data_IF_978100235397
#
_entry.id   IF_978100235397
#
_cell.length_a   1.000
_cell.length_b   1.000
_cell.length_c   1.000
_cell.angle_alpha   90.00
_cell.angle_beta   90.00
_cell.angle_gamma   90.00
#
_symmetry.space_group_name_H-M   'P 1'
#
loop_
_entity.id
_entity.type
_entity.pdbx_description
1 polymer ?
#
# COMPACT_ATOMS: atom_id res chain seq x y z
N UNK A 1 -25.57 59.60 0.96
CA UNK A 1 -24.35 59.65 -0.03
C UNK A 1 -23.37 61.03 -0.03
N UNK A 2 -23.89 61.97 0.87
CA UNK A 2 -22.76 63.01 0.92
C UNK A 2 -21.76 62.76 2.20
N UNK A 3 -22.28 62.06 3.46
CA UNK A 3 -21.13 61.74 4.74
C UNK A 3 -19.69 60.66 4.06
N UNK A 4 -20.12 59.89 3.31
CA UNK A 4 -18.94 59.14 2.61
C UNK A 4 -17.85 60.36 1.99
N UNK A 5 -18.33 61.13 1.25
CA UNK A 5 -16.91 61.86 0.78
C UNK A 5 -16.47 62.96 1.85
N UNK A 6 -17.13 63.34 2.85
CA UNK A 6 -16.71 63.87 4.20
C UNK A 6 -15.46 63.20 4.90
N UNK A 7 -16.55 61.77 5.41
CA UNK A 7 -15.41 60.88 5.81
C UNK A 7 -13.89 60.39 5.41
N UNK A 8 -14.03 60.23 3.84
CA UNK A 8 -12.52 60.40 3.27
C UNK A 8 -12.00 61.40 3.08
N UNK A 9 -12.52 62.69 3.07
CA UNK A 9 -11.34 64.01 3.08
C UNK A 9 -11.16 64.07 4.65
N UNK A 10 -11.80 63.94 5.91
CA UNK A 10 -11.34 63.50 7.30
C UNK A 10 -10.06 62.75 7.70
N UNK A 11 -10.23 61.73 7.01
CA UNK A 11 -9.40 60.79 7.20
C UNK A 11 -8.02 61.22 6.21
N UNK A 12 -8.06 61.66 4.83
CA UNK A 12 -6.93 62.33 4.28
C UNK A 12 -6.23 63.51 5.00
N UNK A 13 -6.89 64.21 5.97
CA UNK A 13 -6.83 65.09 6.49
C UNK A 13 -5.87 64.73 7.44
N UNK A 14 -6.17 63.96 8.47
CA UNK A 14 -5.71 63.04 9.92
C UNK A 14 -4.20 62.52 9.20
N UNK A 15 -4.03 61.76 8.17
CA UNK A 15 -3.22 61.10 7.36
C UNK A 15 -2.44 62.01 7.02
N UNK A 16 -2.40 63.21 6.59
CA UNK A 16 -1.35 64.17 6.70
C UNK A 16 -1.04 65.20 7.67
N UNK A 17 -1.98 65.04 8.87
CA UNK A 17 -1.79 65.97 10.37
C UNK A 17 -0.59 65.57 10.86
N UNK A 18 0.55 66.89 10.68
CA UNK A 18 1.73 66.29 11.41
C UNK A 18 1.82 67.84 12.33
N UNK A 19 1.37 67.82 13.81
CA UNK A 19 1.46 69.04 14.76
C UNK A 19 2.69 69.51 15.16
N UNK A 20 4.24 68.80 15.09
CA UNK A 20 4.97 68.59 15.67
C UNK A 20 6.25 68.57 14.92
N UNK A 21 6.61 69.90 13.64
CA UNK A 21 6.69 69.65 12.98
C UNK A 21 8.02 70.78 13.10
N UNK A 22 9.19 71.01 12.73
CA UNK A 22 10.17 72.18 13.20
C UNK A 22 10.14 72.91 12.46
N UNK A 23 9.10 72.51 11.08
CA UNK A 23 9.20 73.14 9.62
C UNK A 23 7.81 74.82 10.03
N UNK A 24 6.69 73.76 10.77
CA UNK A 24 5.97 74.70 11.23
C UNK A 24 6.36 75.88 12.47
N UNK A 25 7.02 75.18 13.08
CA UNK A 25 8.29 76.17 13.86
C UNK A 25 9.00 77.22 13.76
N UNK A 26 10.04 76.97 12.28
CA UNK A 26 10.34 78.12 11.08
C UNK A 26 9.18 78.78 11.21
N UNK A 27 7.96 78.53 10.01
CA UNK A 27 7.38 78.71 9.27
C UNK A 27 6.79 80.20 10.34
N UNK A 28 5.90 79.94 11.85
CA UNK A 28 5.22 79.99 12.38
C UNK A 28 6.58 81.81 12.68
N UNK A 29 7.64 81.51 13.18
CA UNK A 29 8.67 82.39 13.40
C UNK A 29 9.22 83.45 11.83
N UNK A 30 9.48 82.83 10.93
CA UNK A 30 8.88 83.45 9.20
C UNK A 30 8.02 84.61 9.68
N UNK A 31 6.54 84.12 9.87
CA UNK A 31 5.35 84.92 9.55
C UNK A 31 5.37 86.09 10.57
N UNK A 32 6.16 85.75 11.94
CA UNK A 32 6.04 86.75 12.88
C UNK A 32 7.21 88.10 12.58
N UNK A 33 8.40 88.09 11.76
CA UNK A 33 9.24 88.55 11.62
C UNK A 33 8.46 89.23 10.54
N UNK A 34 7.70 88.37 9.70
CA UNK A 34 7.33 89.25 8.49
C UNK A 34 6.52 89.89 8.61
N UNK A 35 5.95 90.05 9.39
CA UNK A 35 4.24 91.02 10.27
C UNK A 35 5.19 91.99 10.83
N UNK A 36 6.05 91.55 11.58
CA UNK A 36 7.12 93.03 12.19
C UNK A 36 7.42 94.10 11.45
N UNK A 37 8.16 93.21 9.74
CA UNK A 37 8.79 93.72 8.76
C UNK A 37 7.72 94.63 7.90
N UNK A 38 6.37 93.75 7.61
CA UNK A 38 5.57 94.81 6.86
C UNK A 38 4.77 95.76 7.70
N UNK A 39 4.63 95.63 9.16
CA UNK A 39 4.20 96.94 10.12
C UNK A 39 5.47 98.14 10.41
N UNK A 40 6.40 97.60 9.98
CA UNK A 40 7.53 98.61 9.42
C UNK A 40 7.49 99.29 8.76
N UNK A 41 7.80 98.66 7.64
CA UNK A 41 7.70 99.49 6.02
C UNK A 41 6.10 100.23 5.93
N UNK A 42 4.92 99.95 6.33
CA UNK A 42 3.76 100.43 6.52
C UNK A 42 4.07 101.95 7.17
N UNK A 43 4.84 102.17 8.75
CA UNK A 43 4.67 103.04 8.93
C UNK A 43 3.78 102.78 10.14
N UNK A 44 3.15 101.90 10.77
CA UNK A 44 1.86 101.48 11.78
C UNK A 44 2.90 100.42 12.83
N UNK A 45 3.53 100.88 13.29
CA UNK A 45 4.63 100.01 14.22
C UNK A 45 3.89 100.61 15.40
N UNK A 46 2.95 99.38 16.01
CA UNK A 46 2.31 99.85 17.45
C UNK A 46 3.45 99.75 18.43
N UNK A 47 3.38 100.16 19.70
CA UNK A 47 4.18 99.94 20.38
C UNK A 47 4.12 98.09 20.89
N UNK A 48 3.54 97.54 20.56
CA UNK A 48 3.93 96.00 20.72
C UNK A 48 4.59 94.93 20.19
N UNK A 49 5.16 95.94 19.13
CA UNK A 49 5.97 95.37 18.36
C UNK A 49 7.41 95.38 19.31
N UNK A 50 7.26 95.55 20.17
CA UNK A 50 8.53 96.07 21.47
C UNK A 50 10.04 96.20 20.62
N UNK A 51 10.84 96.69 19.38
CA UNK A 51 11.78 96.96 18.57
C UNK A 51 12.97 97.67 19.44
N UNK A 52 13.82 96.61 20.05
CA UNK A 52 15.04 97.22 20.85
C UNK A 52 15.78 96.05 19.94
N UNK A 53 17.27 96.95 20.03
CA UNK A 53 18.69 96.17 19.69
C UNK A 53 18.55 95.03 19.91
N UNK A 54 18.35 94.67 21.52
CA UNK A 54 18.94 93.61 21.96
C UNK A 54 18.20 92.34 21.44
N UNK A 55 16.67 92.98 21.19
CA UNK A 55 15.44 91.77 20.78
C UNK A 55 15.47 91.76 19.31
N UNK A 56 16.15 92.25 18.58
CA UNK A 56 16.58 91.74 16.94
C UNK A 56 17.67 90.92 16.88
N UNK A 57 18.89 91.00 17.97
CA UNK A 57 20.11 89.96 18.10
C UNK A 57 19.24 88.78 18.50
N UNK A 58 18.35 88.81 19.50
CA UNK A 58 17.66 87.59 19.62
C UNK A 58 17.05 86.78 18.58
N UNK A 59 16.64 87.93 18.27
CA UNK A 59 15.48 87.15 17.02
C UNK A 59 16.50 86.60 16.30
N UNK A 60 17.68 87.05 15.86
CA UNK A 60 18.21 86.41 14.49
C UNK A 60 19.00 85.33 14.90
N UNK A 61 19.76 84.98 16.32
CA UNK A 61 20.12 83.83 16.48
C UNK A 61 18.49 82.46 16.78
N UNK A 62 17.55 83.14 17.46
CA UNK A 62 16.46 82.10 16.87
C UNK A 62 16.28 81.74 15.48
N UNK A 63 15.90 82.66 15.20
CA UNK A 63 15.55 82.20 13.71
C UNK A 63 16.70 81.43 12.84
N UNK A 64 17.86 81.45 13.40
CA UNK A 64 19.01 81.24 12.56
C UNK A 64 19.10 79.55 13.19
N UNK A 65 18.69 79.37 14.72
CA UNK A 65 18.41 77.87 15.35
C UNK A 65 17.05 77.36 14.60
N UNK A 66 15.85 78.21 14.42
CA UNK A 66 15.15 77.20 13.96
C UNK A 66 15.08 76.97 12.53
N UNK A 67 15.85 77.54 11.71
CA UNK A 67 16.13 77.69 10.65
C UNK A 67 16.90 76.29 10.16
N UNK A 68 17.91 76.16 11.06
CA UNK A 68 18.76 74.90 10.70
C UNK A 68 18.08 73.71 11.08
N UNK A 69 17.58 73.91 12.33
CA UNK A 69 16.30 72.71 13.08
C UNK A 69 15.23 72.21 11.62
N UNK A 70 14.64 72.67 11.00
CA UNK A 70 14.25 72.74 9.97
C UNK A 70 15.11 72.08 9.01
N UNK A 71 16.10 72.55 8.08
CA UNK A 71 16.91 72.21 7.36
C UNK A 71 16.94 70.80 7.84
N UNK A 72 17.50 70.53 9.28
CA UNK A 72 18.14 69.10 9.46
C UNK A 72 16.95 68.08 9.49
N UNK A 73 15.52 68.33 9.87
CA UNK A 73 14.60 67.53 9.70
C UNK A 73 14.34 67.34 8.35
N UNK A 74 14.44 68.31 7.48
CA UNK A 74 13.97 67.81 6.12
C UNK A 74 15.40 66.78 5.65
N UNK A 75 16.28 66.99 5.93
CA UNK A 75 17.78 65.89 5.75
C UNK A 75 17.24 64.91 6.20
N UNK A 76 17.16 64.49 7.78
CA UNK A 76 16.52 63.57 8.36
C UNK A 76 15.40 62.70 7.53
N UNK A 77 14.47 63.23 7.46
CA UNK A 77 13.39 62.65 6.53
C UNK A 77 13.58 62.45 4.95
N UNK A 78 14.09 62.70 4.66
CA UNK A 78 14.78 62.53 3.11
C UNK A 78 15.69 61.07 3.59
N UNK A 79 16.77 60.91 4.48
CA UNK A 79 17.36 59.95 4.54
C UNK A 79 16.80 58.44 5.20
N UNK A 80 15.49 59.03 5.82
CA UNK A 80 14.86 58.08 6.58
C UNK A 80 14.03 57.48 5.86
N UNK A 81 13.15 57.97 3.76
CA UNK A 81 12.54 57.72 3.17
C UNK A 81 13.73 56.83 1.64
N UNK A 82 15.15 57.15 1.89
CA UNK A 82 15.91 56.34 1.44
C UNK A 82 16.24 55.35 1.70
N UNK A 83 16.45 55.12 2.97
CA UNK A 83 16.82 53.60 3.60
C UNK A 83 15.57 52.98 3.76
N UNK A 84 14.38 53.71 3.56
CA UNK A 84 13.09 52.87 3.89
C UNK A 84 13.10 52.30 2.35
N UNK A 85 12.93 53.29 1.26
CA UNK A 85 12.92 51.97 0.15
C UNK A 85 14.16 51.42 -0.21
N UNK A 86 14.91 51.67 0.16
CA UNK A 86 16.55 51.07 -0.35
C UNK A 86 16.57 49.21 0.27
N UNK A 87 15.96 48.92 1.51
CA UNK A 87 15.46 48.25 2.10
C UNK A 87 14.44 47.57 2.08
N UNK A 88 12.81 48.31 0.99
CA UNK A 88 11.95 47.92 0.37
C UNK A 88 12.82 47.10 -0.78
N UNK A 89 13.27 47.95 -1.66
CA UNK A 89 13.78 47.22 -2.98
C UNK A 89 14.56 45.83 -2.22
N UNK A 90 15.58 45.83 -1.77
CA UNK A 90 16.67 44.89 -1.27
C UNK A 90 15.69 43.78 -1.08
N UNK A 91 14.57 43.84 0.10
CA UNK A 91 13.86 42.79 0.63
C UNK A 91 12.97 42.18 -0.17
N UNK A 92 12.86 43.06 -1.34
CA UNK A 92 11.75 42.24 -2.45
C UNK A 92 13.00 41.27 -3.82
N UNK A 93 13.79 42.06 -3.58
CA UNK A 93 15.17 41.28 -4.50
C UNK A 93 15.30 39.71 -3.66
N UNK A 94 15.62 39.95 -2.52
CA UNK A 94 16.19 38.62 -1.54
C UNK A 94 14.84 37.50 -1.53
N UNK A 95 13.55 38.31 -1.53
CA UNK A 95 12.39 37.31 -1.37
C UNK A 95 12.08 36.65 -2.88
N UNK A 96 12.50 37.13 -3.83
CA UNK A 96 12.56 36.93 -5.41
C UNK A 96 13.51 35.87 -5.63
N UNK A 97 15.01 35.79 -4.73
CA UNK A 97 15.62 34.85 -5.06
C UNK A 97 15.70 34.00 -4.72
N UNK A 98 15.41 34.00 -3.05
CA UNK A 98 14.99 32.63 -1.86
C UNK A 98 14.08 31.86 -2.48
N UNK A 99 12.93 32.68 -2.85
CA UNK A 99 11.36 31.92 -3.98
C UNK A 99 12.12 31.06 -4.98
N UNK A 100 13.18 31.52 -5.95
CA UNK A 100 13.25 30.91 -7.15
C UNK A 100 14.20 29.37 -6.61
N UNK A 101 14.90 29.68 -5.78
CA UNK A 101 15.96 28.71 -5.58
C UNK A 101 14.96 28.03 -4.93
N UNK A 102 14.17 27.99 -3.86
CA UNK A 102 13.51 27.39 -3.02
C UNK A 102 12.22 26.58 -4.03
N UNK A 103 11.76 27.26 -5.22
CA UNK A 103 10.58 26.40 -5.82
C UNK A 103 11.15 25.12 -6.44
N UNK A 104 12.40 25.15 -7.40
CA UNK A 104 13.21 24.40 -7.87
C UNK A 104 13.37 23.65 -6.83
N UNK A 105 14.00 23.61 -5.43
CA UNK A 105 14.33 22.47 -4.82
C UNK A 105 12.49 21.74 -4.09
N UNK A 106 11.68 22.29 -4.32
CA UNK A 106 10.16 21.95 -3.90
C UNK A 106 9.60 20.72 -5.11
N UNK A 107 10.27 21.63 -6.40
CA UNK A 107 9.95 20.88 -7.63
C UNK A 107 10.40 19.38 -7.73
N UNK A 108 11.61 18.91 -7.24
CA UNK A 108 12.37 18.10 -7.00
C UNK A 108 11.87 17.22 -6.08
N UNK A 109 11.81 17.45 -4.30
CA UNK A 109 10.80 16.98 -3.94
C UNK A 109 9.45 16.49 -4.10
N UNK A 110 8.76 17.19 -5.05
CA UNK A 110 7.12 16.91 -5.31
C UNK A 110 7.58 15.73 -6.45
N UNK A 111 8.51 15.55 -7.30
CA UNK A 111 8.56 14.85 -8.20
C UNK A 111 9.44 12.93 -7.59
N UNK A 112 9.66 13.16 -6.64
CA UNK A 112 10.54 12.14 -6.03
C UNK A 112 9.13 11.81 -5.54
N UNK A 113 8.42 12.31 -4.60
CA UNK A 113 7.26 11.96 -3.65
C UNK A 113 6.13 11.34 -4.60
N UNK A 114 5.81 11.85 -6.30
CA UNK A 114 5.22 11.14 -6.78
C UNK A 114 5.80 9.67 -7.21
N UNK A 115 6.99 9.95 -7.62
CA UNK A 115 7.41 8.65 -8.04
C UNK A 115 7.28 7.43 -6.52
N UNK A 116 7.27 7.81 -5.67
CA UNK A 116 7.09 7.07 -4.54
C UNK A 116 6.03 6.50 -4.42
N UNK A 117 4.79 7.71 -4.52
CA UNK A 117 3.62 7.40 -4.43
C UNK A 117 3.15 6.27 -5.91
N UNK A 118 3.92 6.09 -6.77
CA UNK A 118 3.37 5.47 -7.90
C UNK A 118 3.73 3.98 -7.60
N UNK A 119 5.15 3.95 -6.96
CA UNK A 119 5.55 2.53 -6.76
C UNK A 119 5.03 2.11 -5.68
N UNK A 120 4.25 2.82 -4.18
CA UNK A 120 3.28 2.32 -3.37
C UNK A 120 1.94 1.27 -4.01
N UNK A 121 1.69 2.15 -5.41
CA UNK A 121 0.26 2.15 -5.99
C UNK A 121 0.77 0.79 -6.26
N UNK A 122 1.57 0.62 -7.32
CA UNK A 122 1.98 -0.54 -8.07
C UNK A 122 1.81 -1.66 -7.67
N UNK A 123 2.89 -1.45 -5.92
CA UNK A 123 2.97 -2.72 -5.06
C UNK A 123 1.89 -2.74 -4.54
N UNK A 124 0.68 -2.16 -3.92
CA UNK A 124 -0.89 -1.89 -3.97
C UNK A 124 -1.44 -2.75 -4.25
N UNK A 125 -1.35 -2.76 -6.16
CA UNK A 125 -1.98 -3.04 -6.96
C UNK A 125 -1.91 -4.98 -7.02
N UNK A 126 -0.10 -5.02 -7.05
CA UNK A 126 0.21 -6.33 -6.62
C UNK A 126 0.24 -7.18 -5.98
N UNK A 127 -0.31 -6.66 -4.64
CA UNK A 127 -0.66 -7.64 -3.48
C UNK A 127 -2.63 -7.78 -3.75
N UNK A 128 -3.39 -6.93 -4.42
CA UNK A 128 -4.76 -6.82 -5.07
C UNK A 128 -4.46 -8.54 -6.20
N UNK A 129 -3.91 -8.15 -6.39
CA UNK A 129 -3.69 -9.40 -7.80
C UNK A 129 -3.07 -10.89 -7.29
N UNK A 130 -2.41 -10.66 -6.26
CA UNK A 130 -1.87 -11.95 -5.72
C UNK A 130 -3.25 -12.18 -4.45
N UNK A 131 -3.66 -11.86 -4.09
CA UNK A 131 -4.85 -11.73 -3.14
C UNK A 131 -6.20 -12.05 -3.56
N UNK A 132 -6.65 -11.81 -5.41
CA UNK A 132 -7.34 -12.50 -6.14
C UNK A 132 -7.00 -14.18 -6.17
N UNK A 133 -5.63 -14.06 -7.03
CA UNK A 133 -5.32 -15.22 -7.51
C UNK A 133 -4.95 -16.42 -6.11
N UNK A 134 -4.95 -15.91 -4.97
CA UNK A 134 -5.18 -16.89 -3.57
C UNK A 134 -6.44 -17.15 -3.53
N UNK A 135 -7.49 -16.02 -3.66
CA UNK A 135 -8.72 -16.38 -3.31
C UNK A 135 -9.08 -17.43 -4.56
N UNK A 136 -8.75 -17.11 -5.82
CA UNK A 136 -9.15 -18.20 -6.50
C UNK A 136 -9.12 -19.40 -6.25
N UNK A 137 -7.00 -19.64 -5.58
CA UNK A 137 -7.04 -20.88 -5.53
C UNK A 137 -7.98 -21.35 -4.33
N UNK A 138 -7.70 -20.45 -3.28
CA UNK A 138 -9.56 -21.42 -2.21
C UNK A 138 -10.44 -21.11 -2.13
N UNK A 139 -11.51 -20.81 -3.42
CA UNK A 139 -12.51 -21.13 -3.61
C UNK A 139 -13.21 -22.42 -4.80
N UNK A 140 -11.91 -22.58 -5.48
CA UNK A 140 -12.00 -23.04 -6.26
C UNK A 140 -11.26 -24.48 -7.43
N UNK A 141 -11.33 -25.60 -7.91
CA UNK A 141 -10.19 -26.09 -8.56
C UNK A 141 -9.01 -24.92 -9.21
N UNK A 142 -7.98 -24.91 -9.11
CA UNK A 142 -7.48 -23.84 -9.97
C UNK A 142 -6.53 -25.00 -10.41
N UNK A 143 -6.14 -24.42 -12.25
CA UNK A 143 -5.40 -24.82 -13.16
C UNK A 143 -3.65 -24.29 -13.60
N UNK A 144 -2.92 -25.51 -13.33
CA UNK A 144 -1.81 -25.21 -12.66
C UNK A 144 -1.05 -25.60 -14.24
N UNK A 145 -0.32 -24.78 -15.40
CA UNK A 145 -0.14 -25.46 -16.44
C UNK A 145 1.73 -24.86 -16.64
N UNK A 146 2.56 -25.70 -17.10
CA UNK A 146 4.10 -25.74 -17.68
C UNK A 146 4.15 -26.58 -18.54
N UNK A 147 5.26 -26.52 -19.14
CA UNK A 147 6.20 -27.31 -19.69
C UNK A 147 6.22 -28.59 -19.28
N UNK A 148 6.30 -29.61 -20.14
CA UNK A 148 6.61 -31.05 -19.64
C UNK A 148 8.11 -31.17 -18.93
N UNK A 149 8.94 -30.28 -19.43
CA UNK A 149 10.40 -30.43 -18.71
C UNK A 149 9.84 -30.15 -17.70
N UNK A 150 9.31 -28.98 -17.27
CA UNK A 150 9.29 -28.25 -15.88
C UNK A 150 8.69 -29.42 -14.83
N UNK A 151 7.47 -29.79 -15.55
CA UNK A 151 7.16 -31.40 -14.60
C UNK A 151 7.60 -32.24 -13.87
N UNK A 152 8.43 -32.60 -15.25
CA UNK A 152 9.69 -33.81 -15.31
C UNK A 152 10.48 -32.86 -14.16
N UNK A 153 11.25 -32.49 -14.19
CA UNK A 153 12.08 -31.53 -13.57
C UNK A 153 11.67 -31.31 -11.83
N UNK A 154 10.22 -31.38 -11.95
CA UNK A 154 9.98 -30.79 -10.61
C UNK A 154 9.01 -32.15 -9.42
N UNK A 155 8.22 -33.28 -10.57
CA UNK A 155 7.85 -34.24 -9.73
C UNK A 155 8.96 -35.48 -10.19
N UNK A 156 9.64 -35.32 -10.87
CA UNK A 156 10.28 -36.64 -11.60
C UNK A 156 9.93 -37.41 -12.99
N UNK A 157 10.43 -37.88 -13.83
CA UNK A 157 10.00 -38.17 -14.98
C UNK A 157 9.50 -39.23 -14.98
N UNK A 158 9.38 -40.23 -13.94
CA UNK A 158 8.30 -41.53 -13.94
C UNK A 158 7.37 -41.39 -13.35
N UNK A 159 7.16 -40.43 -11.92
CA UNK A 159 5.77 -40.10 -11.84
C UNK A 159 4.86 -38.85 -12.80
N UNK A 160 5.76 -37.79 -13.83
CA UNK A 160 4.75 -37.80 -14.82
C UNK A 160 4.57 -38.61 -15.94
N UNK A 161 5.18 -39.53 -16.10
CA UNK A 161 4.82 -40.55 -17.04
C UNK A 161 3.63 -41.62 -16.67
N UNK A 162 3.36 -41.55 -15.84
CA UNK A 162 2.59 -42.38 -14.64
C UNK A 162 0.82 -41.15 -15.04
N UNK A 163 1.14 -40.00 -14.66
CA UNK A 163 0.01 -39.08 -14.51
C UNK A 163 -0.64 -38.93 -15.73
N UNK A 164 0.50 -39.13 -16.97
CA UNK A 164 0.19 -38.92 -18.14
C UNK A 164 -0.91 -40.39 -19.06
N UNK A 165 -0.45 -41.33 -18.36
CA UNK A 165 -0.94 -42.83 -18.22
C UNK A 165 -2.70 -42.36 -17.89
N UNK A 166 -2.57 -42.14 -16.53
CA UNK A 166 -3.89 -42.08 -15.78
C UNK A 166 -4.39 -40.98 -15.93
N UNK A 167 -4.55 -40.20 -17.48
CA UNK A 167 -4.90 -38.61 -17.87
C UNK A 167 -5.14 -37.87 -17.08
N UNK A 168 -4.60 -37.78 -16.14
CA UNK A 168 -4.40 -36.63 -14.76
C UNK A 168 -3.89 -35.18 -15.89
N UNK A 169 -3.19 -35.08 -16.98
CA UNK A 169 -2.53 -34.09 -17.45
C UNK A 169 -3.56 -33.79 -18.68
N UNK A 170 -3.91 -32.34 -18.87
CA UNK A 170 -4.71 -31.88 -20.33
C UNK A 170 -3.43 -31.08 -21.15
N UNK A 171 -3.47 -31.92 -22.31
CA UNK A 171 -2.52 -31.06 -22.74
C UNK A 171 -3.48 -29.88 -24.09
N UNK A 172 -2.56 -28.58 -23.87
CA UNK A 172 -3.27 -27.50 -24.20
C UNK A 172 -1.63 -26.94 -24.77
N UNK A 173 -2.33 -26.24 -26.36
CA UNK A 173 -1.33 -25.45 -27.02
C UNK A 173 -1.70 -23.98 -26.56
N UNK A 174 -0.74 -23.02 -26.37
CA UNK A 174 -0.42 -22.06 -25.83
C UNK A 174 0.08 -21.26 -27.08
N UNK A 175 -0.69 -20.21 -27.13
CA UNK A 175 0.02 -19.24 -28.30
C UNK A 175 0.47 -18.30 -27.71
N UNK A 176 2.04 -17.88 -27.55
CA UNK A 176 3.25 -17.26 -27.13
C UNK A 176 3.23 -16.19 -28.14
N UNK A 177 3.63 -15.05 -28.25
CA UNK A 177 4.09 -13.97 -28.74
C UNK A 177 5.22 -13.42 -28.43
N UNK A 178 6.11 -14.32 -29.35
CA UNK A 178 8.15 -13.72 -28.80
C UNK A 178 8.23 -13.21 -30.52
N UNK A 179 8.76 -12.36 -30.44
CA UNK A 179 9.78 -11.46 -31.27
C UNK A 179 8.92 -11.08 -32.86
N UNK A 180 7.86 -10.59 -32.51
CA UNK A 180 6.68 -10.22 -33.97
C UNK A 180 6.45 -11.69 -34.78
N UNK A 181 6.49 -13.00 -33.73
CA UNK A 181 5.78 -14.32 -34.72
C UNK A 181 4.91 -14.96 -33.69
N UNK A 182 4.34 -15.46 -33.58
CA UNK A 182 2.93 -16.87 -33.27
C UNK A 182 3.82 -18.03 -32.80
N UNK A 183 4.11 -18.10 -32.02
CA UNK A 183 4.91 -19.44 -31.91
C UNK A 183 3.80 -20.49 -30.54
N UNK A 184 3.47 -21.33 -31.70
CA UNK A 184 2.61 -22.62 -30.64
C UNK A 184 3.67 -23.36 -29.43
N UNK A 185 3.39 -23.54 -28.22
CA UNK A 185 3.80 -24.38 -27.37
C UNK A 185 3.31 -24.91 -26.59
N UNK A 186 3.27 -26.34 -26.44
CA UNK A 186 2.43 -27.44 -26.14
C UNK A 186 2.63 -27.36 -24.53
N UNK A 187 1.79 -26.91 -23.77
CA UNK A 187 1.71 -27.35 -21.97
C UNK A 187 1.23 -27.88 -21.97
N UNK A 188 1.44 -29.17 -20.72
CA UNK A 188 0.50 -29.63 -19.71
C UNK A 188 0.08 -28.87 -18.77
N UNK A 189 -1.32 -28.81 -18.93
CA UNK A 189 -2.85 -28.78 -17.73
C UNK A 189 -3.11 -29.39 -16.69
N UNK A 190 -3.03 -29.05 -15.70
CA UNK A 190 -3.69 -29.82 -14.36
C UNK A 190 -5.12 -28.90 -13.60
N UNK A 191 -6.24 -29.66 -13.20
CA UNK A 191 -6.93 -28.88 -12.75
C UNK A 191 -7.44 -29.80 -11.59
N UNK A 192 -6.59 -29.36 -10.32
CA UNK A 192 -6.75 -29.91 -8.58
C UNK A 192 -7.08 -28.74 -7.62
N UNK A 193 -7.25 -29.30 -6.93
CA UNK A 193 -7.74 -28.51 -5.65
C UNK A 193 -6.52 -27.99 -5.00
N UNK A 194 -5.82 -26.63 -5.28
CA UNK A 194 -4.52 -26.65 -4.41
C UNK A 194 -5.29 -25.37 -3.57
N UNK A 195 -6.16 -25.39 -2.58
CA UNK A 195 -6.41 -24.72 -1.35
C UNK A 195 -5.46 -24.78 0.04
N UNK A 196 -4.89 -26.01 -0.07
CA UNK A 196 -3.95 -26.40 1.30
C UNK A 196 -2.55 -25.97 0.67
N UNK A 197 -1.98 -24.66 1.50
CA UNK A 197 -0.74 -24.85 1.93
C UNK A 197 0.04 -25.76 1.49
N UNK A 198 1.54 -25.14 1.02
CA UNK A 198 2.38 -26.19 0.65
C UNK A 198 3.12 -27.37 1.95
N UNK A 199 3.11 -26.30 2.86
CA UNK A 199 3.78 -26.77 4.09
C UNK A 199 3.00 -27.86 4.62
N UNK A 200 1.39 -28.27 4.44
CA UNK A 200 0.53 -28.64 5.07
C UNK A 200 0.48 -30.06 4.25
N UNK A 201 0.41 -29.89 3.02
CA UNK A 201 0.76 -31.14 1.74
C UNK A 201 1.94 -31.64 2.36
N UNK A 202 3.20 -30.93 1.83
CA UNK A 202 4.20 -31.68 2.73
C UNK A 202 4.15 -32.67 3.85
N UNK A 203 3.31 -32.28 4.79
CA UNK A 203 2.97 -32.52 6.51
C UNK A 203 2.07 -33.62 6.12
N UNK A 204 1.54 -33.58 5.24
CA UNK A 204 0.03 -35.11 4.98
C UNK A 204 0.89 -36.04 4.08
N UNK A 205 1.64 -35.17 3.28
CA UNK A 205 2.45 -36.42 1.92
C UNK A 205 3.47 -37.31 3.06
N UNK A 206 4.13 -36.75 3.98
CA UNK A 206 5.20 -37.46 4.46
C UNK A 206 4.66 -38.00 6.09
N UNK A 207 2.86 -37.71 6.65
CA UNK A 207 2.87 -38.84 7.15
C UNK A 207 1.92 -40.09 5.96
N UNK A 208 1.49 -39.66 4.68
CA UNK A 208 0.48 -40.64 4.12
C UNK A 208 1.86 -41.50 3.55
N UNK A 209 3.15 -41.24 2.95
CA UNK A 209 4.53 -41.83 3.39
C UNK A 209 4.71 -43.18 4.41
N UNK A 210 4.54 -42.50 5.44
CA UNK A 210 5.06 -43.34 6.57
C UNK A 210 3.45 -44.38 6.97
N UNK A 211 2.66 -44.41 6.69
CA UNK A 211 1.30 -44.89 6.44
C UNK A 211 1.38 -46.25 5.13
N UNK A 212 2.08 -45.88 4.18
CA UNK A 212 2.46 -46.66 3.12
C UNK A 212 3.35 -47.55 3.34
N UNK A 213 4.39 -47.20 3.91
CA UNK A 213 5.18 -47.78 4.57
C UNK A 213 5.02 -49.23 5.25
N UNK A 214 4.11 -48.40 6.25
CA UNK A 214 3.55 -49.74 7.49
C UNK A 214 2.62 -50.52 7.19
N UNK A 215 1.81 -49.69 5.86
CA UNK A 215 1.19 -51.15 5.14
C UNK A 215 1.72 -51.76 4.27
N UNK A 216 2.90 -51.75 4.24
CA UNK A 216 3.76 -52.70 3.40
C UNK A 216 4.27 -53.50 4.33
N UNK A 217 4.74 -53.02 5.66
CA UNK A 217 4.71 -54.31 6.30
C UNK A 217 4.07 -55.16 7.01
N UNK A 218 2.81 -54.59 6.83
CA UNK A 218 1.59 -55.26 7.95
C UNK A 218 1.29 -56.83 6.48
N UNK A 219 1.04 -55.87 5.40
CA UNK A 219 1.22 -56.70 4.09
C UNK A 219 2.19 -58.03 4.48
N UNK A 220 3.53 -57.70 4.20
CA UNK A 220 4.32 -58.58 4.14
C UNK A 220 4.14 -59.58 5.44
N UNK A 221 3.74 -59.15 7.23
CA UNK A 221 3.48 -59.81 8.08
C UNK A 221 2.18 -60.95 7.99
N UNK A 222 1.12 -60.33 6.89
CA UNK A 222 -0.32 -60.91 6.46
C UNK A 222 0.72 -62.39 5.30
N UNK A 223 1.08 -61.72 4.43
CA UNK A 223 1.48 -63.02 3.95
C UNK A 223 2.44 -64.14 4.29
N UNK A 224 2.96 -63.96 5.10
CA UNK A 224 4.02 -64.19 5.98
C UNK A 224 2.92 -65.31 7.09
N UNK A 225 2.24 -65.02 7.87
CA UNK A 225 1.16 -66.00 8.16
C UNK A 225 0.47 -66.68 7.76
N UNK A 226 -0.30 -66.32 6.09
CA UNK A 226 -0.58 -66.79 5.17
C UNK A 226 0.32 -68.35 4.47
N UNK A 227 1.51 -67.72 4.51
CA UNK A 227 2.56 -68.83 4.03
C UNK A 227 2.95 -69.71 4.91
N UNK A 228 2.87 -69.72 6.84
CA UNK A 228 2.57 -70.52 7.37
C UNK A 228 1.82 -71.21 7.82
N UNK A 229 0.27 -70.55 7.74
CA UNK A 229 -0.47 -71.59 7.83
C UNK A 229 -0.82 -72.43 6.44
N UNK A 230 -0.61 -71.95 5.36
CA UNK A 230 -0.70 -72.99 4.24
C UNK A 230 0.35 -74.35 4.35
N UNK A 231 1.39 -74.06 5.20
CA UNK A 231 2.48 -74.82 5.12
C UNK A 231 1.71 -75.59 6.68
N UNK A 232 1.00 -75.39 7.51
CA UNK A 232 0.55 -75.77 8.59
C UNK A 232 -0.49 -76.89 8.11
N UNK A 233 -1.65 -76.21 6.96
CA UNK A 233 -2.71 -77.31 6.40
C UNK A 233 -2.32 -78.25 5.37
N UNK A 234 -0.72 -77.97 4.77
CA UNK A 234 -0.18 -79.04 3.86
C UNK A 234 0.05 -80.32 4.81
N UNK A 235 0.74 -79.40 6.22
CA UNK A 235 1.05 -81.19 7.20
C UNK A 235 -0.59 -81.37 7.79
N UNK A 236 -1.26 -81.14 8.14
CA UNK A 236 -2.86 -81.38 8.74
C UNK A 236 -3.35 -82.08 7.37
N UNK A 237 -2.79 -81.75 6.10
CA UNK A 237 -3.62 -82.90 4.90
C UNK A 237 -2.70 -84.06 4.40
N UNK A 238 -1.57 -84.18 4.90
CA UNK A 238 -0.89 -85.33 5.02
C UNK A 238 -1.79 -86.09 6.18
N UNK A 239 -1.42 -85.79 7.31
CA UNK A 239 -1.91 -86.44 8.46
C UNK A 239 -2.99 -86.38 8.28
N UNK A 240 -4.09 -86.38 7.58
CA UNK A 240 -5.57 -87.15 6.99
C UNK A 240 -5.53 -87.62 6.31
N UNK A 241 -4.38 -87.79 5.09
CA UNK A 241 -3.93 -88.93 4.36
C UNK A 241 -3.63 -89.70 4.57
N UNK A 242 -2.68 -89.38 5.77
CA UNK A 242 -2.26 -90.85 6.49
C UNK A 242 -3.12 -91.82 7.42
N UNK A 243 -4.36 -90.90 7.77
CA UNK A 243 -5.28 -91.18 8.40
C UNK A 243 -6.56 -91.71 7.47
N UNK A 244 -6.57 -91.17 6.43
CA UNK A 244 -7.46 -92.10 5.16
C UNK A 244 -7.14 -93.28 4.61
N UNK A 245 -5.79 -93.35 4.40
CA UNK A 245 -5.27 -94.77 4.10
C UNK A 245 -5.25 -95.79 5.57
N UNK A 246 -4.93 -95.14 6.47
CA UNK A 246 -4.49 -96.41 7.76
C UNK A 246 -6.19 -96.98 8.16
N UNK A 247 -7.56 -95.97 7.62
CA UNK A 247 -8.39 -96.68 8.02
C UNK A 247 -9.33 -97.21 6.91
N UNK A 248 -8.44 -97.65 5.92
CA UNK A 248 -8.60 -98.21 4.68
C UNK A 248 -10.22 -97.86 3.71
N UNK A 249 -9.87 -96.58 3.91
CA UNK A 249 -10.71 -96.00 3.03
C UNK A 249 -10.78 -95.44 1.46
N UNK A 250 -9.20 -95.69 1.43
CA UNK A 250 -8.98 -95.61 -0.14
C UNK A 250 -7.93 -96.86 -0.32
N UNK A 251 -8.08 -97.64 -1.27
CA UNK A 251 -6.90 -99.15 -1.43
C UNK A 251 -5.50 -98.56 -2.27
N UNK A 252 -4.95 -99.21 -2.05
CA UNK A 252 -3.32 -99.08 -1.98
C UNK A 252 -2.82 -99.05 -3.33
N UNK A 253 -3.49 -99.30 -4.26
CA UNK A 253 -2.65 -99.25 -5.83
C UNK A 253 -3.75 -97.95 -6.46
N UNK A 254 -3.19 -96.66 -5.96
CA UNK A 254 -2.78 -95.96 -6.88
C UNK A 254 -2.16 -94.38 -6.41
N UNK A 255 -0.46 -94.83 -6.94
CA UNK A 255 0.60 -94.29 -6.95
C UNK A 255 0.71 -94.14 -8.48
N UNK A 256 0.48 -93.53 -8.98
CA UNK A 256 0.66 -92.49 -10.73
C UNK A 256 0.60 -91.80 -10.66
N UNK A 257 1.82 -90.65 -10.60
CA UNK A 257 1.72 -89.46 -11.24
C UNK A 257 1.02 -89.15 -12.72
N UNK A 258 0.37 -88.33 -12.72
CA UNK A 258 -0.37 -87.80 -14.02
C UNK A 258 -0.11 -85.96 -14.03
N UNK A 259 1.01 -86.03 -15.27
CA UNK A 259 1.29 -84.80 -14.91
C UNK A 259 -0.30 -83.58 -15.61
N UNK A 260 0.02 -82.41 -15.36
CA UNK A 260 -1.38 -81.35 -15.78
C UNK A 260 -1.97 -81.63 -17.60
N UNK A 261 -3.06 -81.43 -17.96
CA UNK A 261 -3.53 -80.94 -18.87
C UNK A 261 -5.32 -80.43 -18.92
N UNK A 262 -5.27 -79.53 -19.38
CA UNK A 262 -5.98 -78.87 -20.14
C UNK A 262 -7.82 -79.17 -20.09
N UNK A 263 -8.63 -77.58 -20.08
CA UNK A 263 -9.35 -77.39 -20.33
C UNK A 263 -10.94 -78.00 -19.85
N UNK A 264 -11.44 -77.17 -18.32
CA UNK A 264 -12.69 -76.87 -18.67
C UNK A 264 -13.06 -75.46 -18.16
N UNK A 265 -13.05 -75.06 -19.54
CA UNK A 265 -14.19 -73.86 -19.70
C UNK A 265 -15.64 -74.39 -19.37
N UNK A 266 -16.05 -73.82 -18.15
CA UNK A 266 -18.01 -73.61 -18.38
C UNK A 266 -18.17 -72.16 -17.77
N UNK A 267 -18.67 -71.44 -18.61
CA UNK A 267 -19.44 -70.46 -18.31
C UNK A 267 -20.78 -70.46 -17.96
N UNK A 268 -21.24 -70.22 -16.47
CA UNK A 268 -22.47 -69.49 -16.03
C UNK A 268 -22.23 -68.64 -14.89
N UNK A 269 -23.28 -67.44 -15.58
CA UNK A 269 -23.55 -66.24 -15.08
C UNK A 269 -24.58 -66.32 -13.49
N UNK A 270 -23.92 -65.68 -12.99
CA UNK A 270 -24.70 -65.16 -11.63
C UNK A 270 -24.62 -63.39 -11.41
N UNK A 271 -25.56 -62.67 -11.80
CA UNK A 271 -25.39 -61.18 -11.52
C UNK A 271 -25.52 -61.17 -9.98
N UNK A 272 -24.69 -60.63 -9.15
CA UNK A 272 -24.95 -59.96 -8.29
C UNK A 272 -24.65 -58.46 -7.83
N UNK A 273 -26.11 -57.33 -8.21
CA UNK A 273 -26.59 -56.34 -7.59
C UNK A 273 -24.78 -55.30 -7.48
N UNK A 274 -24.86 -54.23 -8.61
CA UNK A 274 -24.34 -52.93 -8.25
C UNK A 274 -25.16 -52.49 -7.18
N UNK A 275 -24.98 -52.54 -5.68
CA UNK A 275 -25.58 -51.58 -4.90
C UNK A 275 -25.32 -50.00 -5.16
N UNK A 276 -26.05 -49.38 -5.75
CA UNK A 276 -26.06 -47.94 -5.71
C UNK A 276 -26.18 -47.27 -4.19
N UNK A 277 -24.59 -46.83 -3.39
CA UNK A 277 -25.25 -45.63 -2.77
C UNK A 277 -25.45 -44.70 -3.52
N UNK A 278 -26.59 -43.74 -3.39
CA UNK A 278 -26.87 -42.90 -3.10
C UNK A 278 -26.13 -42.06 -2.59
N UNK A 279 -26.01 -40.54 -2.77
CA UNK A 279 -25.63 -39.28 -2.04
C UNK A 279 -26.40 -39.40 -1.01
N UNK A 280 -25.78 -38.93 0.16
CA UNK A 280 -25.96 -38.17 1.46
C UNK A 280 -26.32 -37.32 0.87
N UNK A 281 -27.35 -36.62 1.41
CA UNK A 281 -27.70 -35.25 1.05
C UNK A 281 -27.52 -34.41 2.00
N UNK A 282 -27.06 -32.82 1.62
CA UNK A 282 -27.28 -31.76 2.20
C UNK A 282 -27.61 -31.86 4.01
N UNK A 283 -26.94 -31.50 5.05
CA UNK A 283 -27.50 -31.15 6.55
C UNK A 283 -26.57 -29.47 6.34
N UNK A 284 -27.42 -28.63 5.85
CA UNK A 284 -27.40 -26.84 6.07
C UNK A 284 -28.10 -26.78 6.94
N UNK A 285 -27.45 -26.88 7.90
CA UNK A 285 -27.73 -26.00 9.18
C UNK A 285 -27.26 -24.24 8.90
N UNK A 286 -28.33 -24.39 8.39
CA UNK A 286 -28.48 -22.62 8.76
C UNK A 286 -29.05 -22.28 10.40
N UNK A 287 -27.74 -21.96 11.07
CA UNK A 287 -27.82 -21.08 12.36
C UNK A 287 -27.93 -19.61 12.18
N UNK A 288 -28.56 -18.72 11.62
CA UNK A 288 -28.94 -17.60 11.78
C UNK A 288 -29.06 -17.30 12.97
N UNK A 289 -27.91 -17.01 14.03
CA UNK A 289 -29.03 -16.05 15.34
C UNK A 289 -28.13 -14.74 15.31
N UNK A 290 -28.34 -13.69 14.88
CA UNK A 290 -28.25 -12.40 15.13
C UNK A 290 -28.16 -11.75 16.43
N UNK A 291 -27.34 -10.81 17.11
CA UNK A 291 -26.95 -10.04 17.59
C UNK A 291 -25.86 -10.48 18.60
N UNK A 292 -25.15 -9.53 18.20
CA UNK A 292 -24.06 -9.00 19.31
C UNK A 292 -23.14 -7.89 19.07
N UNK A 293 -23.45 -6.72 18.46
CA UNK A 293 -22.82 -5.39 18.56
C UNK A 293 -22.27 -4.93 19.91
N UNK A 294 -20.99 -5.16 20.04
CA UNK A 294 -19.63 -4.39 20.41
C UNK A 294 -19.17 -3.73 19.49
N UNK A 295 -19.02 -2.92 18.76
CA UNK A 295 -18.41 -1.85 18.24
C UNK A 295 -17.74 -0.89 19.71
N UNK A 296 -16.60 -0.86 20.29
CA UNK A 296 -15.58 -0.34 20.62
C UNK A 296 -14.87 0.73 19.35
N UNK A 297 -15.58 1.86 18.96
CA UNK A 297 -14.09 2.69 18.05
C UNK A 297 -13.91 3.46 19.40
N UNK A 298 -12.66 3.64 19.42
CA UNK A 298 -11.79 4.35 19.68
C UNK A 298 -11.29 5.54 18.40
N UNK A 299 -12.65 6.63 18.32
CA UNK A 299 -12.20 7.64 17.82
C UNK A 299 -12.03 9.03 19.19
N UNK A 300 -10.62 9.27 18.72
CA UNK A 300 -10.65 10.63 19.93
C UNK A 300 -10.79 11.86 18.84
N UNK A 301 -11.94 12.61 19.54
CA UNK A 301 -11.96 13.78 19.52
C UNK A 301 -11.25 14.56 19.98
N UNK A 302 -10.34 15.20 18.92
CA UNK A 302 -9.66 16.55 19.23
C UNK A 302 -10.01 17.49 18.32
N UNK A 303 -11.10 18.43 18.76
CA UNK A 303 -11.31 19.75 18.11
C UNK A 303 -10.96 21.06 18.60
N UNK A 304 -10.35 21.52 18.10
CA UNK A 304 -9.40 22.46 18.46
C UNK A 304 -10.46 23.90 19.02
N UNK A 305 -10.55 24.34 20.15
CA UNK A 305 -11.44 25.50 20.43
C UNK A 305 -10.48 26.24 21.32
N UNK A 306 -9.71 27.45 21.17
CA UNK A 306 -9.67 28.82 21.40
C UNK A 306 -9.68 28.98 23.18
N UNK A 307 -8.60 29.11 23.61
CA UNK A 307 -8.01 30.45 24.25
C UNK A 307 -6.61 31.10 24.48
#
# INVERSE_FOLDING_TARGET
>A
MSDQASEKAVEKRLAVFNPDNSLNAYLNAVSELSSVSFAAIVGKLEDKHELSLEKIQEWKNLYELKRQDAELYVEAEKLRVGVENSSATANVSNIKRTLTEDLSTTRDRNKILRQRNARLRDMNSHIDLVNEQVEGMQKSKSKLSASQEEWEKRLGARAVAQMLRAKVFRRQMVKVREEDAEVEYEELSVLANFSKSGRDLERTNESMKQSIRRLQQELQDYQDKWSHNAQLFDRIATVLEDELVSRNLVPSEQVHIGEPDEAYQDDEDEEIETGGSEPEKDDVEDEDDSEGNIGNGDEDEDEDEKD
#
